data_IF_988601572957
#
_entry.id   IF_988601572957
#
_cell.length_a   1.000
_cell.length_b   1.000
_cell.length_c   1.000
_cell.angle_alpha   90.00
_cell.angle_beta   90.00
_cell.angle_gamma   90.00
#
_symmetry.space_group_name_H-M   'P 1'
#
loop_
_entity.id
_entity.type
_entity.pdbx_description
1 polymer ?
#
# COMPACT_ATOMS: atom_id res chain seq x y z
N UNK A 1 7.13 5.77 -45.37
CA UNK A 1 7.18 4.73 -44.37
C UNK A 1 8.11 5.06 -43.24
N UNK A 2 7.38 5.07 -42.28
CA UNK A 2 8.72 5.77 -41.31
C UNK A 2 7.96 5.25 -40.37
N UNK A 3 8.48 4.04 -38.91
CA UNK A 3 8.62 3.25 -38.13
C UNK A 3 7.57 3.52 -37.02
N UNK A 4 6.36 3.31 -37.14
CA UNK A 4 5.66 3.43 -35.32
C UNK A 4 6.67 2.36 -34.38
N UNK A 5 7.51 3.38 -33.37
CA UNK A 5 8.09 2.54 -32.37
C UNK A 5 6.67 2.88 -31.24
N UNK A 6 5.88 1.68 -31.57
CA UNK A 6 5.36 1.58 -30.48
C UNK A 6 6.51 0.99 -29.04
N UNK A 7 6.78 1.85 -28.01
CA UNK A 7 7.38 2.34 -26.63
C UNK A 7 5.88 1.55 -26.08
N UNK A 8 6.46 0.32 -25.53
CA UNK A 8 5.53 -0.58 -24.81
C UNK A 8 5.34 0.23 -23.03
N UNK A 9 4.00 1.20 -23.28
CA UNK A 9 3.92 1.86 -22.18
C UNK A 9 3.71 0.90 -20.81
N UNK A 10 4.64 0.96 -20.17
CA UNK A 10 4.20 0.92 -18.78
C UNK A 10 3.69 0.87 -18.19
N UNK A 11 2.15 -0.34 -17.91
CA UNK A 11 1.29 -0.12 -17.56
C UNK A 11 1.37 -0.72 -15.88
N UNK A 12 0.85 0.69 -14.61
CA UNK A 12 1.08 0.11 -13.13
C UNK A 12 -0.37 -0.12 -12.74
N UNK A 13 -0.37 -1.26 -12.51
CA UNK A 13 -2.29 -2.05 -12.38
C UNK A 13 -2.09 -2.22 -11.14
N UNK A 14 -3.11 -1.70 -10.11
CA UNK A 14 -3.77 -2.04 -9.11
C UNK A 14 -5.23 -2.91 -8.73
N UNK A 15 -5.15 -4.00 -8.20
CA UNK A 15 -6.31 -4.74 -7.97
C UNK A 15 -6.34 -4.81 -6.66
N UNK A 16 -7.91 -5.08 -6.04
CA UNK A 16 -8.27 -5.12 -4.58
C UNK A 16 -8.76 -7.02 -4.40
N UNK A 17 -8.20 -6.94 -2.85
CA UNK A 17 -8.95 -8.11 -2.27
C UNK A 17 -10.36 -7.94 -2.48
N UNK A 18 -11.12 -9.18 -2.21
CA UNK A 18 -12.39 -9.09 -2.50
C UNK A 18 -12.88 -8.61 -0.88
N UNK A 19 -12.50 -8.31 -0.02
CA UNK A 19 -12.65 -8.36 1.21
C UNK A 19 -12.26 -6.56 1.46
N UNK A 20 -11.31 -6.30 0.79
CA UNK A 20 -11.02 -4.59 0.38
C UNK A 20 -11.95 -3.84 -0.32
N UNK A 21 -11.97 -4.48 -1.41
CA UNK A 21 -13.15 -4.45 -2.27
C UNK A 21 -14.64 -4.10 -1.75
N UNK A 22 -15.37 -4.40 -1.15
CA UNK A 22 -16.05 -4.80 0.11
C UNK A 22 -16.07 -3.40 0.76
N UNK A 23 -15.62 -3.11 1.19
CA UNK A 23 -14.80 -2.43 2.39
C UNK A 23 -14.80 -0.63 1.64
N UNK A 24 -13.74 -0.20 0.83
CA UNK A 24 -14.08 0.16 -0.66
C UNK A 24 -15.12 0.73 -0.95
N UNK A 25 -16.20 -0.54 -1.96
CA UNK A 25 -17.48 0.20 -2.59
C UNK A 25 -18.38 0.66 -1.42
N UNK A 26 -18.69 -0.24 -0.26
CA UNK A 26 -19.38 0.10 0.59
C UNK A 26 -19.35 0.66 1.76
N UNK A 27 -18.54 0.86 2.60
CA UNK A 27 -18.47 0.94 4.01
C UNK A 27 -16.97 2.04 4.27
N UNK A 28 -16.10 2.12 3.65
CA UNK A 28 -15.74 3.69 3.66
C UNK A 28 -15.94 4.84 3.19
N UNK A 29 -16.17 5.43 4.28
CA UNK A 29 -16.00 7.24 4.59
C UNK A 29 -15.93 7.62 3.14
N UNK A 30 -16.34 8.67 2.07
CA UNK A 30 -16.07 9.00 1.25
C UNK A 30 -14.78 9.92 1.50
N UNK A 31 -14.77 10.72 2.13
CA UNK A 31 -13.33 11.41 2.57
C UNK A 31 -11.81 10.18 2.60
N UNK A 32 -12.57 9.13 2.89
CA UNK A 32 -11.33 7.54 3.12
C UNK A 32 -11.13 7.37 1.92
N UNK A 33 -12.17 6.92 0.68
CA UNK A 33 -12.31 6.50 -0.56
C UNK A 33 -11.67 7.42 -0.97
N UNK A 34 -11.83 8.92 -1.22
CA UNK A 34 -10.84 10.20 -1.87
C UNK A 34 -9.62 10.08 -1.96
N UNK A 35 -9.35 9.37 -0.34
CA UNK A 35 -7.65 9.64 0.16
C UNK A 35 -6.70 8.30 -0.42
N UNK A 36 -7.72 7.61 -1.16
CA UNK A 36 -7.48 5.91 -1.62
C UNK A 36 -7.50 6.00 -2.94
N UNK A 37 -8.58 6.96 -3.49
CA UNK A 37 -8.24 7.52 -5.16
C UNK A 37 -6.80 8.14 -5.44
N UNK A 38 -6.68 9.11 -5.03
CA UNK A 38 -5.22 10.19 -4.80
C UNK A 38 -3.85 8.95 -4.89
N UNK A 39 -4.05 8.01 -3.89
CA UNK A 39 -2.66 6.81 -4.22
C UNK A 39 -3.37 5.98 -5.48
N UNK A 40 -4.22 5.45 -5.82
CA UNK A 40 -4.45 4.91 -6.92
C UNK A 40 -4.02 5.65 -8.18
N UNK A 41 -4.73 7.24 -8.41
CA UNK A 41 -4.15 7.93 -9.66
C UNK A 41 -2.87 8.27 -9.64
N UNK A 42 -2.07 8.42 -8.54
CA UNK A 42 -0.68 8.82 -8.41
C UNK A 42 0.10 6.95 -8.65
N UNK A 43 -0.37 6.10 -8.86
CA UNK A 43 0.49 4.60 -8.63
C UNK A 43 0.21 4.24 -10.00
N UNK A 44 -0.92 4.69 -10.46
CA UNK A 44 -1.34 3.81 -12.10
C UNK A 44 -0.63 5.27 -13.23
N UNK A 45 -0.02 6.26 -12.69
CA UNK A 45 0.87 7.45 -13.21
C UNK A 45 2.12 7.48 -13.01
N UNK A 46 2.86 6.98 -11.72
CA UNK A 46 4.28 7.45 -11.07
C UNK A 46 4.56 5.75 -10.41
N UNK A 47 3.81 5.06 -10.83
CA UNK A 47 4.26 3.59 -9.71
C UNK A 47 3.91 4.20 -8.34
N UNK A 48 4.97 3.56 -7.44
CA UNK A 48 5.55 4.04 -6.05
C UNK A 48 6.44 5.24 -6.06
N UNK A 49 6.96 5.58 -7.03
CA UNK A 49 7.92 6.94 -7.15
C UNK A 49 7.20 8.39 -7.06
N UNK A 50 7.78 9.17 -6.01
CA UNK A 50 7.53 10.51 -6.00
C UNK A 50 6.14 10.72 -5.30
N UNK A 51 5.46 9.64 -4.22
CA UNK A 51 4.52 9.76 -3.19
C UNK A 51 5.27 10.29 -2.25
N UNK A 52 4.22 11.48 -1.62
CA UNK A 52 5.07 12.21 -0.24
C UNK A 52 4.28 11.41 0.92
N UNK A 53 3.72 10.49 1.15
CA UNK A 53 3.75 9.64 2.06
C UNK A 53 4.66 8.64 2.27
N UNK A 54 4.93 8.34 3.41
CA UNK A 54 6.08 6.97 3.81
C UNK A 54 5.39 5.87 2.93
N UNK A 55 6.40 5.02 2.36
CA UNK A 55 5.96 3.84 1.65
C UNK A 55 7.31 2.60 2.06
N UNK A 56 6.86 1.72 2.51
CA UNK A 56 7.52 0.78 3.11
C UNK A 56 7.61 -0.76 3.58
N UNK A 57 8.74 -1.76 3.00
CA UNK A 57 7.74 -3.07 3.24
C UNK A 57 7.83 -3.28 4.84
N UNK A 58 6.96 -4.25 5.07
CA UNK A 58 6.37 -4.31 6.25
C UNK A 58 7.10 -5.45 6.80
N UNK A 59 8.68 -5.96 5.86
CA UNK A 59 9.23 -6.32 6.87
C UNK A 59 10.25 -5.89 7.43
N UNK A 60 9.82 -4.52 7.56
CA UNK A 60 10.96 -3.49 8.53
C UNK A 60 10.40 -3.13 9.79
N UNK A 61 10.56 -4.48 10.19
CA UNK A 61 9.65 -4.28 12.40
C UNK A 61 10.82 -3.56 13.03
N UNK A 62 10.66 -3.27 13.81
CA UNK A 62 11.73 -2.72 14.60
C UNK A 62 12.27 -3.79 15.67
N UNK A 63 13.78 -3.79 16.39
CA UNK A 63 14.15 -4.91 16.64
C UNK A 63 13.77 -5.35 18.30
N UNK A 64 12.23 -4.45 18.75
CA UNK A 64 12.50 -4.79 19.85
C UNK A 64 10.86 -5.26 19.87
N UNK A 65 9.94 -5.19 18.79
CA UNK A 65 8.90 -5.96 18.34
C UNK A 65 8.63 -7.37 18.90
N UNK A 66 7.80 -7.78 19.54
CA UNK A 66 7.35 -9.48 19.82
C UNK A 66 6.95 -10.06 18.74
N UNK A 67 7.32 -11.18 18.63
CA UNK A 67 7.26 -12.20 17.36
C UNK A 67 7.52 -11.72 15.71
N UNK A 68 8.93 -11.12 15.95
CA UNK A 68 9.75 -10.05 15.26
C UNK A 68 9.68 -11.10 13.71
N UNK A 69 10.35 -12.15 14.31
CA UNK A 69 10.93 -13.06 13.15
C UNK A 69 9.70 -13.41 12.62
N UNK A 70 8.56 -13.88 12.93
CA UNK A 70 7.43 -14.12 12.93
C UNK A 70 6.89 -13.14 11.44
N UNK A 71 6.86 -12.11 12.04
CA UNK A 71 6.32 -10.75 11.40
C UNK A 71 7.00 -10.88 10.12
N UNK A 72 7.95 -10.74 10.00
CA UNK A 72 9.29 -10.89 9.00
C UNK A 72 9.19 -11.72 8.06
N UNK A 73 8.71 -13.32 8.21
CA UNK A 73 8.72 -14.03 7.76
C UNK A 73 7.58 -14.16 6.68
N UNK A 74 6.11 -13.56 7.73
CA UNK A 74 4.83 -13.39 7.20
C UNK A 74 4.85 -12.09 6.02
N UNK A 75 5.43 -11.15 6.30
CA UNK A 75 5.30 -9.80 5.54
C UNK A 75 6.45 -10.17 4.24
N UNK A 76 7.25 -10.96 3.96
CA UNK A 76 8.53 -11.17 2.77
C UNK A 76 8.02 -12.48 2.21
N UNK A 77 7.14 -13.61 2.90
CA UNK A 77 6.55 -14.58 1.98
C UNK A 77 5.25 -13.63 0.98
N UNK A 78 4.37 -12.66 1.55
CA UNK A 78 3.48 -12.61 0.85
C UNK A 78 3.85 -10.87 0.34
N UNK A 79 5.23 -10.50 0.29
CA UNK A 79 5.62 -9.55 -0.33
C UNK A 79 4.73 -7.97 0.26
N UNK A 80 4.28 -7.91 1.16
CA UNK A 80 3.80 -7.05 2.28
C UNK A 80 4.41 -5.86 2.42
N UNK A 81 3.34 -4.80 1.34
CA UNK A 81 4.23 -3.23 2.04
C UNK A 81 2.64 -2.58 2.23
N UNK A 82 3.01 -1.45 3.11
CA UNK A 82 1.72 -0.22 3.63
C UNK A 82 2.62 1.41 3.08
N UNK A 83 1.90 1.80 2.79
CA UNK A 83 1.82 3.46 2.23
C UNK A 83 0.60 3.94 3.01
N UNK A 84 1.33 5.46 3.93
CA UNK A 84 0.42 6.44 4.51
C UNK A 84 -0.51 7.29 3.42
N UNK A 85 -1.55 7.50 3.23
CA UNK A 85 -2.30 8.04 2.31
C UNK A 85 -3.05 9.60 3.12
N UNK A 86 -2.47 9.69 4.24
CA UNK A 86 -3.11 10.96 4.53
C UNK A 86 -4.46 10.34 5.50
N UNK A 87 -4.88 9.42 6.16
CA UNK A 87 -6.06 8.75 6.73
C UNK A 87 -5.24 9.12 8.26
N UNK A 88 -6.24 9.69 9.54
CA UNK A 88 -7.05 10.82 8.68
C UNK A 88 -6.68 11.95 8.36
N UNK A 89 -5.10 12.56 8.74
CA UNK A 89 -4.50 13.61 8.43
C UNK A 89 -2.89 13.41 8.19
N UNK A 90 -2.67 13.91 7.55
CA UNK A 90 -1.33 13.98 7.00
C UNK A 90 -0.69 14.93 8.38
N UNK A 91 0.84 14.57 8.55
CA UNK A 91 1.62 15.26 9.88
C UNK A 91 3.10 14.78 8.85
N UNK A 92 3.81 16.08 8.91
CA UNK A 92 5.09 15.72 8.65
C UNK A 92 5.83 15.31 9.47
N UNK A 93 7.17 14.17 8.94
CA UNK A 93 8.10 13.45 9.82
C UNK A 93 9.03 14.26 10.27
N UNK A 94 9.71 13.80 11.51
CA UNK A 94 10.58 14.46 12.25
C UNK A 94 11.50 13.84 11.76
N UNK A 95 12.03 12.75 10.97
CA UNK A 95 12.99 11.90 10.50
C UNK A 95 13.27 11.98 8.83
N UNK A 96 12.52 12.68 8.41
CA UNK A 96 13.16 13.26 6.93
C UNK A 96 11.86 13.85 6.21
N UNK A 97 12.37 14.05 4.56
CA UNK A 97 10.95 15.01 4.14
C UNK A 97 10.08 13.82 3.66
N UNK A 98 9.28 13.53 4.23
CA UNK A 98 8.20 12.69 3.98
C UNK A 98 6.99 12.70 5.17
N UNK A 99 6.02 12.47 4.45
CA UNK A 99 4.51 12.80 5.27
C UNK A 99 3.84 11.19 5.93
N UNK A 100 3.45 11.23 6.85
CA UNK A 100 2.77 10.42 7.84
C UNK A 100 1.55 10.41 8.24
N UNK A 101 0.74 9.00 8.82
CA UNK A 101 -0.96 9.32 8.74
C UNK A 101 -0.88 8.68 9.54
N UNK A 102 -1.82 8.45 11.03
CA UNK A 102 -1.89 6.83 11.53
C UNK A 102 -2.77 5.82 11.03
N UNK A 103 -3.51 6.37 10.21
CA UNK A 103 -4.41 4.66 9.13
C UNK A 103 -2.94 4.70 7.82
N UNK A 104 -2.42 3.43 7.94
CA UNK A 104 -2.24 3.25 6.90
C UNK A 104 -2.66 2.01 5.51
N UNK A 105 -2.53 2.16 4.35
CA UNK A 105 -2.96 0.90 3.33
C UNK A 105 -2.18 -0.02 2.90
N UNK A 106 -2.11 -1.17 3.46
CA UNK A 106 -1.55 -2.22 3.18
C UNK A 106 -1.67 -3.19 1.74
N UNK A 107 -0.74 -3.17 1.57
CA UNK A 107 -0.83 -4.01 -0.03
C UNK A 107 0.07 -4.99 -0.61
N UNK A 108 0.31 -5.86 -1.36
CA UNK A 108 1.24 -7.37 -1.66
C UNK A 108 1.52 -6.33 -2.93
N UNK A 109 2.84 -6.30 -2.82
CA UNK A 109 3.88 -6.41 -4.25
C UNK A 109 4.21 -7.32 -5.08
N UNK A 110 3.35 -7.22 -6.11
CA UNK A 110 3.12 -8.62 -7.44
C UNK A 110 4.43 -8.58 -7.95
N UNK A 111 4.88 -7.47 -8.50
CA UNK A 111 5.87 -6.91 -9.32
C UNK A 111 6.58 -5.19 -9.25
N UNK A 112 6.92 -4.12 -9.89
CA UNK A 112 7.07 -3.34 -10.50
C UNK A 112 6.10 -2.24 -10.38
N UNK A 113 5.23 -3.36 -11.30
CA UNK A 113 3.92 -1.94 -11.85
C UNK A 113 2.85 -3.15 -11.27
N UNK A 114 2.79 -4.11 -10.47
CA UNK A 114 1.42 -4.80 -9.79
C UNK A 114 1.61 -4.49 -8.07
N UNK A 115 0.27 -3.72 -8.03
CA UNK A 115 -0.12 -4.04 -6.28
C UNK A 115 -1.13 -5.04 -6.48
N UNK A 116 -1.55 -5.00 -5.02
CA UNK A 116 -3.00 -5.78 -4.68
C UNK A 116 -2.88 -4.81 -3.16
N UNK A 117 -4.18 -4.05 -3.30
CA UNK A 117 -4.55 -3.55 -1.83
C UNK A 117 -5.41 -4.28 -1.08
N UNK A 118 -5.03 -4.69 0.14
CA UNK A 118 -5.78 -5.34 0.55
C UNK A 118 -6.13 -5.12 1.90
N UNK A 119 -5.70 -4.22 2.72
CA UNK A 119 -6.25 -3.86 4.17
C UNK A 119 -5.97 -2.10 4.49
N UNK A 120 -6.78 -1.45 4.99
CA UNK A 120 -6.88 -0.29 5.42
C UNK A 120 -6.72 -0.63 7.27
N UNK A 121 -5.73 -0.15 7.74
CA UNK A 121 -5.45 -0.36 9.24
C UNK A 121 -4.55 1.03 9.79
N UNK A 122 -4.73 0.71 10.93
CA UNK A 122 -3.88 1.75 12.15
C UNK A 122 -2.56 1.27 12.42
N UNK A 123 -1.28 1.87 12.25
CA UNK A 123 -0.38 2.03 12.08
C UNK A 123 0.55 1.80 12.93
N UNK A 124 0.19 2.23 14.28
CA UNK A 124 0.64 1.67 15.80
C UNK A 124 0.12 1.42 17.20
N UNK A 125 -0.09 0.41 17.52
CA UNK A 125 1.02 -1.03 16.45
C UNK A 125 0.30 -1.16 15.23
N UNK A 126 1.03 -1.44 14.32
CA UNK A 126 0.58 -1.85 12.81
C UNK A 126 0.30 -3.62 13.18
N UNK A 127 -0.72 -4.28 12.82
CA UNK A 127 -1.12 -5.70 12.45
C UNK A 127 -0.86 -5.93 10.92
N UNK A 128 0.38 -7.19 10.76
CA UNK A 128 -0.16 -7.20 9.43
C UNK A 128 -1.75 -8.61 9.17
N UNK A 129 -2.43 -8.12 7.78
CA UNK A 129 -2.97 -8.84 7.42
C UNK A 129 -3.39 -10.37 7.80
N UNK A 130 -4.18 -10.73 7.95
CA UNK A 130 -4.87 -11.82 8.07
C UNK A 130 -4.53 -12.93 7.30
N UNK A 131 -4.42 -14.14 8.11
CA UNK A 131 -3.82 -15.25 6.78
C UNK A 131 -4.82 -15.47 5.60
N UNK A 132 -6.14 -15.48 6.20
CA UNK A 132 -7.95 -15.42 5.66
C UNK A 132 -7.22 -14.61 4.24
N UNK A 133 -6.77 -12.76 4.58
CA UNK A 133 -7.27 -12.02 3.78
C UNK A 133 -5.47 -12.69 2.39
N UNK A 134 -4.75 -13.06 3.00
CA UNK A 134 -3.43 -13.08 2.58
C UNK A 134 -3.54 -14.38 1.53
N UNK A 135 -4.90 -15.53 1.93
CA UNK A 135 -4.98 -16.37 1.00
C UNK A 135 -5.46 -16.47 -0.33
N UNK A 136 -6.51 -15.48 -0.62
CA UNK A 136 -7.31 -14.80 -1.54
C UNK A 136 -6.06 -14.73 -2.72
N UNK A 137 -6.70 -14.54 -4.01
CA UNK A 137 -5.84 -14.46 -4.73
C UNK A 137 -6.74 -12.98 -5.50
#
# INVERSE_FOLDING_TARGET
>A
MGEKESSDKIEYVVEFDEVFNLYYTQRFSKSTVAKIDDFIDHYVTYGLNNWKGKIRSSANVPYNYPDRIALINKAVKHNLWHVHIGEPIWKKSQNGDYYVSDWVLQFKKLSNYHIILVELSWHNPMLLPSDEILKKK
#
